data_IF_500690439442
#
_entry.id   IF_500690439442
#
_cell.length_a   1.000
_cell.length_b   1.000
_cell.length_c   1.000
_cell.angle_alpha   90.00
_cell.angle_beta   90.00
_cell.angle_gamma   90.00
#
_symmetry.space_group_name_H-M   'P 1'
#
loop_
_entity.id
_entity.type
_entity.pdbx_description
1 polymer ?
#
# COMPACT_ATOMS: atom_id res chain seq x y z
N UNK A 1 0.32 -9.33 27.19
CA UNK A 1 -0.68 -7.91 26.38
C UNK A 1 -1.45 -9.23 25.04
N UNK A 2 -2.61 -9.36 24.94
CA UNK A 2 -3.38 -10.05 24.38
C UNK A 2 -3.46 -9.09 23.03
N UNK A 3 -2.97 -10.25 22.12
CA UNK A 3 -3.51 -10.24 20.78
C UNK A 3 -5.25 -10.27 20.43
N UNK A 4 -6.13 -9.72 21.29
CA UNK A 4 -7.48 -9.64 21.85
C UNK A 4 -7.63 -8.77 20.04
N UNK A 5 -7.35 -8.35 18.85
CA UNK A 5 -8.28 -7.82 17.84
C UNK A 5 -8.90 -8.78 17.06
N UNK A 6 -10.49 -8.29 17.22
CA UNK A 6 -11.48 -8.86 16.11
C UNK A 6 -10.93 -8.58 14.73
N UNK A 7 -10.71 -9.74 14.31
CA UNK A 7 -10.48 -9.54 12.70
C UNK A 7 -11.43 -8.68 12.24
N UNK A 8 -10.97 -7.42 11.95
CA UNK A 8 -11.54 -6.08 11.23
C UNK A 8 -11.65 -6.52 10.04
N UNK A 9 -12.49 -7.05 8.79
CA UNK A 9 -12.02 -6.49 7.22
C UNK A 9 -12.44 -5.32 7.28
N UNK A 10 -11.15 -5.01 6.48
CA UNK A 10 -11.43 -3.81 5.69
C UNK A 10 -10.74 -3.59 4.37
N UNK A 11 -11.48 -2.68 3.13
CA UNK A 11 -11.02 -2.38 2.20
C UNK A 11 -9.67 -1.83 2.54
N UNK A 12 -8.60 -1.83 1.55
CA UNK A 12 -7.56 -1.25 2.03
C UNK A 12 -6.79 -1.01 0.26
N UNK A 13 -6.59 0.23 -0.03
CA UNK A 13 -6.23 1.05 -1.55
C UNK A 13 -4.33 0.23 -2.00
N UNK A 14 -4.37 -0.67 -2.58
CA UNK A 14 -3.24 -1.44 -2.84
C UNK A 14 -2.50 -0.45 -4.25
N UNK A 15 -0.87 0.11 -3.96
CA UNK A 15 0.01 0.46 -4.68
C UNK A 15 0.79 -0.70 -5.43
N UNK A 16 0.86 -0.86 -6.57
CA UNK A 16 1.52 -1.79 -7.04
C UNK A 16 3.27 -1.71 -7.12
N UNK A 17 4.40 -2.10 -6.77
CA UNK A 17 5.43 -1.88 -6.98
C UNK A 17 6.77 -3.30 -7.45
N UNK A 18 6.52 -3.74 -8.41
CA UNK A 18 7.35 -4.05 -8.90
C UNK A 18 8.75 -5.01 -8.07
N UNK A 19 8.50 -6.60 -7.65
CA UNK A 19 10.47 -6.42 -7.24
C UNK A 19 10.79 -5.73 -5.92
N UNK A 20 9.41 -5.40 -5.03
CA UNK A 20 9.23 -4.83 -3.70
C UNK A 20 9.12 -5.14 -2.57
N UNK A 21 10.25 -5.35 -1.38
CA UNK A 21 9.69 -5.98 -0.53
C UNK A 21 10.29 -4.88 0.72
N UNK A 22 9.43 -4.62 1.85
CA UNK A 22 9.19 -3.58 2.76
C UNK A 22 9.27 -4.66 4.03
N UNK A 23 10.69 -3.97 5.33
CA UNK A 23 10.28 -4.27 6.32
C UNK A 23 9.90 -3.26 7.26
N UNK A 24 8.99 -3.57 8.43
CA UNK A 24 8.03 -2.73 9.46
C UNK A 24 8.93 -1.30 9.40
N UNK A 25 8.72 0.01 9.91
CA UNK A 25 9.07 1.08 9.90
C UNK A 25 10.31 1.43 9.23
N UNK A 26 10.73 0.71 8.08
CA UNK A 26 11.31 1.36 7.17
C UNK A 26 10.62 2.17 5.77
N UNK A 27 11.36 3.95 5.71
CA UNK A 27 10.67 4.73 4.84
C UNK A 27 11.06 4.22 3.35
N UNK A 28 10.45 4.64 2.72
CA UNK A 28 9.88 4.62 1.25
C UNK A 28 9.80 5.82 0.50
N UNK A 29 10.64 6.24 0.06
CA UNK A 29 10.65 7.59 -0.81
C UNK A 29 9.76 7.18 -2.25
N UNK A 30 8.45 7.64 -2.56
CA UNK A 30 8.01 7.19 -3.45
C UNK A 30 7.57 8.85 -4.53
N UNK A 31 7.78 8.28 -5.75
CA UNK A 31 7.62 9.50 -6.85
C UNK A 31 6.24 9.27 -7.70
N UNK A 32 5.35 9.50 -7.45
CA UNK A 32 3.92 9.11 -7.75
C UNK A 32 3.83 10.01 -8.88
N UNK A 33 4.17 9.82 -10.34
CA UNK A 33 3.46 10.71 -11.38
C UNK A 33 2.06 10.19 -12.31
N UNK A 34 1.93 8.98 -12.35
CA UNK A 34 0.67 8.63 -13.09
C UNK A 34 -0.44 9.02 -12.08
N UNK A 35 -1.47 9.50 -12.99
CA UNK A 35 -2.73 10.32 -12.35
C UNK A 35 -3.90 9.43 -11.89
N UNK A 36 -3.77 8.52 -12.18
CA UNK A 36 -5.17 7.49 -10.98
C UNK A 36 -4.22 7.17 -10.04
N UNK A 37 -2.83 6.90 -9.09
CA UNK A 37 -1.93 6.68 -8.38
C UNK A 37 -1.88 8.15 -7.74
N UNK A 38 -1.66 9.54 -8.14
CA UNK A 38 -2.15 10.61 -7.17
C UNK A 38 -3.66 10.96 -7.08
N UNK A 39 -4.76 10.76 -8.08
CA UNK A 39 -5.99 10.28 -7.07
C UNK A 39 -5.80 9.53 -5.90
N UNK A 40 -5.68 8.07 -6.34
CA UNK A 40 -5.66 7.44 -4.98
C UNK A 40 -4.73 7.94 -3.70
N UNK A 41 -3.55 8.28 -3.80
CA UNK A 41 -2.93 8.86 -2.37
C UNK A 41 -3.61 10.29 -2.41
N UNK A 42 -3.99 10.80 -2.75
CA UNK A 42 -4.79 12.08 -2.46
C UNK A 42 -5.79 11.57 -1.70
N UNK A 43 -6.87 10.91 -2.07
CA UNK A 43 -7.60 10.49 -1.36
C UNK A 43 -7.35 9.30 0.13
N UNK A 44 -5.93 8.69 0.23
CA UNK A 44 -5.27 8.28 1.07
C UNK A 44 -4.66 9.52 2.05
N UNK A 45 -4.34 10.04 1.91
CA UNK A 45 -3.83 11.40 2.55
C UNK A 45 -5.02 12.45 3.04
N UNK A 46 -6.53 11.54 2.59
CA UNK A 46 -7.43 12.87 3.66
C UNK A 46 -7.90 11.70 4.55
N UNK A 47 -8.01 10.19 4.62
CA UNK A 47 -8.04 9.52 5.15
C UNK A 47 -7.30 9.12 6.25
N UNK A 48 -7.37 7.96 6.62
CA UNK A 48 -6.20 7.30 7.67
C UNK A 48 -4.72 6.97 7.32
N UNK A 49 -4.59 7.22 6.13
CA UNK A 49 -3.24 7.65 5.65
C UNK A 49 -2.25 6.04 5.35
N UNK A 50 -3.84 5.01 5.25
CA UNK A 50 -3.02 4.04 5.29
C UNK A 50 -3.13 2.92 3.98
N UNK A 51 -2.62 2.18 3.23
CA UNK A 51 -2.31 1.78 1.89
C UNK A 51 -1.14 0.42 1.93
N UNK A 52 -1.49 -0.36 1.02
CA UNK A 52 -0.92 -1.82 0.66
C UNK A 52 0.23 -1.71 0.01
N UNK A 53 1.45 -1.82 -0.02
CA UNK A 53 2.14 -2.32 -1.22
C UNK A 53 2.02 -3.72 -1.56
N UNK A 54 1.85 -3.75 -2.74
CA UNK A 54 1.60 -5.29 -3.59
C UNK A 54 2.97 -5.39 -4.74
N UNK A 55 3.75 -6.32 -4.44
CA UNK A 55 4.86 -6.83 -4.84
C UNK A 55 4.40 -7.38 -6.53
N UNK A 56 4.24 -6.76 -7.39
CA UNK A 56 3.95 -7.85 -8.66
C UNK A 56 4.90 -8.38 -9.25
N UNK A 57 5.16 -9.56 -9.46
CA UNK A 57 5.56 -10.53 -10.79
C UNK A 57 5.92 -9.87 -11.92
N UNK A 58 6.76 -9.34 -12.35
CA UNK A 58 7.06 -8.92 -13.42
C UNK A 58 7.21 -10.28 -15.00
N UNK A 59 6.74 -11.37 -14.54
CA UNK A 59 6.76 -11.92 -15.63
C UNK A 59 5.41 -12.68 -15.72
N UNK A 60 4.36 -12.59 -14.96
CA UNK A 60 2.70 -13.27 -14.72
C UNK A 60 2.36 -11.43 -14.62
N UNK A 61 2.26 -10.78 -14.67
CA UNK A 61 1.99 -9.65 -13.65
C UNK A 61 0.64 -9.90 -12.76
N UNK A 62 0.87 -10.91 -11.84
CA UNK A 62 0.11 -11.11 -10.83
C UNK A 62 0.71 -10.88 -9.26
#
# INVERSE_FOLDING_TARGET
MAFSEAISVRELPLFPLPELVLFPGRHLPLHIFEFRYRIMINTILQGDRRFGVLMLDPATGE
#
